data_IF_688408810789
#
_entry.id   IF_688408810789
#
_cell.length_a   1.000
_cell.length_b   1.000
_cell.length_c   1.000
_cell.angle_alpha   90.00
_cell.angle_beta   90.00
_cell.angle_gamma   90.00
#
_symmetry.space_group_name_H-M   'P 1'
#
loop_
_entity.id
_entity.type
_entity.pdbx_description
1 polymer ?
#
# COMPACT_ATOMS: atom_id res chain seq x y z
N UNK A 1 -11.02 -3.91 -3.63
CA UNK A 1 -11.72 -4.90 -3.33
C UNK A 1 -10.39 -5.96 -2.96
N UNK A 2 -9.70 -5.73 -3.59
CA UNK A 2 -8.50 -7.30 -3.32
C UNK A 2 -7.11 -6.40 -2.50
N UNK A 3 -7.14 -5.56 -2.65
CA UNK A 3 -5.73 -4.50 -1.81
C UNK A 3 -6.69 -3.58 -0.83
N UNK A 4 -6.10 -3.26 0.08
CA UNK A 4 -6.13 -2.62 1.13
C UNK A 4 -4.51 -2.03 1.49
N UNK A 5 -4.36 -0.75 1.82
CA UNK A 5 -3.09 -0.10 1.90
C UNK A 5 -3.66 1.10 3.49
N UNK A 6 -3.42 0.97 4.28
CA UNK A 6 -3.06 1.72 5.81
C UNK A 6 -1.76 2.31 5.94
N UNK A 7 -1.62 3.52 6.35
CA UNK A 7 -0.74 4.32 6.94
C UNK A 7 -0.97 5.20 8.15
N UNK A 8 -0.42 4.72 9.47
CA UNK A 8 -0.69 5.88 10.22
C UNK A 8 0.83 6.54 10.60
N UNK A 9 0.53 7.84 10.91
CA UNK A 9 1.57 8.95 11.49
C UNK A 9 0.96 10.08 12.34
N UNK A 10 1.73 10.55 13.16
CA UNK A 10 1.70 11.40 13.94
C UNK A 10 2.05 12.80 13.20
N UNK A 11 0.77 13.82 13.54
CA UNK A 11 0.95 15.27 13.17
C UNK A 11 0.01 16.14 14.15
N UNK A 12 0.59 17.22 14.24
CA UNK A 12 0.52 18.15 15.33
C UNK A 12 -0.95 19.20 14.06
N UNK A 13 -2.29 19.30 14.81
CA UNK A 13 -3.19 19.62 14.06
C UNK A 13 -3.00 21.18 15.06
N UNK A 14 -3.74 22.20 13.91
CA UNK A 14 -3.92 23.58 14.19
C UNK A 14 -4.66 23.93 15.34
N UNK A 15 -6.02 22.94 15.43
CA UNK A 15 -6.57 22.52 16.12
C UNK A 15 -6.67 21.85 16.82
N UNK A 16 -6.60 21.61 18.41
CA UNK A 16 -6.63 21.03 19.09
C UNK A 16 -7.54 19.84 19.12
N UNK A 17 -7.80 18.44 19.92
CA UNK A 17 -8.70 17.32 19.81
C UNK A 17 -9.31 17.59 18.55
N UNK A 18 -8.86 17.85 17.13
CA UNK A 18 -9.78 17.51 16.43
C UNK A 18 -9.78 16.01 15.71
N UNK A 19 -11.01 15.59 15.50
CA UNK A 19 -11.31 14.23 14.60
C UNK A 19 -12.53 14.50 13.91
N UNK A 20 -11.91 14.12 12.62
CA UNK A 20 -12.46 14.38 11.20
C UNK A 20 -12.26 12.66 10.22
N UNK A 21 -12.97 12.48 9.60
CA UNK A 21 -13.28 11.73 8.28
C UNK A 21 -13.39 12.34 7.50
N UNK A 22 -12.48 12.19 6.21
CA UNK A 22 -12.84 12.83 4.84
C UNK A 22 -12.46 11.56 3.88
N UNK A 23 -13.66 11.29 3.27
CA UNK A 23 -13.90 10.16 2.16
C UNK A 23 -13.65 10.72 0.75
N UNK A 24 -12.43 10.66 0.02
CA UNK A 24 -11.97 11.16 -0.98
C UNK A 24 -11.80 10.47 -2.18
N UNK A 25 -11.14 10.71 -3.34
CA UNK A 25 -10.58 9.39 -4.49
C UNK A 25 -9.82 9.64 -4.75
N UNK A 26 -8.84 8.52 -4.22
CA UNK A 26 -7.46 8.44 -4.48
C UNK A 26 -6.36 9.63 -5.44
N UNK A 27 -7.14 9.23 -6.45
CA UNK A 27 -6.78 10.04 -7.81
C UNK A 27 -6.61 11.57 -7.59
N UNK A 28 -7.72 12.09 -6.78
CA UNK A 28 -7.74 13.23 -6.27
C UNK A 28 -6.62 13.67 -5.23
N UNK A 29 -6.60 12.82 -4.14
CA UNK A 29 -5.34 12.97 -3.05
C UNK A 29 -3.90 12.67 -3.91
N UNK A 30 -3.67 11.86 -4.95
CA UNK A 30 -2.24 11.81 -5.60
C UNK A 30 -2.00 13.14 -6.07
N UNK A 31 -2.96 13.49 -6.95
CA UNK A 31 -2.61 14.84 -7.88
C UNK A 31 -2.72 16.22 -6.96
N UNK A 32 -3.09 16.12 -5.58
CA UNK A 32 -3.51 17.19 -4.31
C UNK A 32 -1.62 17.37 -3.73
N UNK A 33 -1.21 16.05 -3.58
CA UNK A 33 0.09 15.25 -3.07
C UNK A 33 1.16 15.73 -3.92
N UNK A 34 0.89 15.04 -5.07
CA UNK A 34 1.74 15.91 -6.51
C UNK A 34 2.42 17.11 -5.98
N UNK A 35 0.92 18.24 -6.75
CA UNK A 35 0.80 19.48 -6.95
C UNK A 35 1.69 20.02 -5.36
N UNK A 36 2.02 19.82 -4.12
CA UNK A 36 2.65 20.35 -3.39
C UNK A 36 3.70 19.58 -2.74
N UNK A 37 4.14 18.96 -3.73
CA UNK A 37 5.45 18.26 -3.69
C UNK A 37 6.69 19.55 -3.29
N UNK A 38 7.14 19.35 -2.48
CA UNK A 38 8.34 20.18 -1.94
C UNK A 38 7.94 21.58 -1.23
N UNK A 39 6.72 21.88 -0.88
CA UNK A 39 6.03 22.36 0.40
C UNK A 39 6.54 22.06 1.66
N UNK A 40 7.39 22.70 2.36
CA UNK A 40 7.67 22.31 4.21
C UNK A 40 6.78 21.56 4.65
N UNK A 41 5.05 22.20 4.47
CA UNK A 41 4.16 22.67 5.33
C UNK A 41 3.10 22.34 4.42
N UNK A 42 1.83 21.54 4.93
CA UNK A 42 0.53 21.13 4.03
C UNK A 42 -0.22 21.50 4.87
N UNK A 43 -1.63 22.89 4.79
CA UNK A 43 -2.50 22.59 5.54
C UNK A 43 -3.81 21.92 4.95
N UNK A 44 -4.57 20.98 5.69
CA UNK A 44 -5.76 20.37 5.29
C UNK A 44 -6.54 21.16 6.28
N UNK A 45 -7.60 21.24 5.67
CA UNK A 45 -8.70 21.96 5.72
C UNK A 45 -10.20 21.12 5.45
N UNK A 46 -11.44 20.51 6.22
CA UNK A 46 -12.44 20.12 5.77
C UNK A 46 -13.75 21.23 6.49
N UNK A 47 -14.62 21.12 5.49
CA UNK A 47 -15.57 21.59 5.83
C UNK A 47 -16.55 21.10 6.96
N UNK A 48 -17.03 21.77 7.93
CA UNK A 48 -17.94 21.07 9.10
C UNK A 48 -18.98 20.37 8.58
N UNK A 49 -19.10 19.53 9.58
CA UNK A 49 -20.24 18.02 9.29
C UNK A 49 -21.48 18.49 9.01
N UNK A 50 -21.37 20.20 9.67
CA UNK A 50 -22.97 20.43 9.73
C UNK A 50 -23.07 21.25 8.02
N UNK A 51 -21.98 21.76 7.69
CA UNK A 51 -22.53 22.34 6.10
C UNK A 51 -22.70 21.48 5.23
N UNK A 52 -23.62 21.42 4.16
CA UNK A 52 -24.30 21.08 3.05
C UNK A 52 -22.99 20.68 2.10
N UNK A 53 -21.89 21.32 2.02
CA UNK A 53 -20.19 21.55 1.21
C UNK A 53 -19.42 20.88 2.01
N UNK A 54 -19.77 19.07 1.47
CA UNK A 54 -18.67 18.17 1.76
C UNK A 54 -17.48 18.58 1.20
N UNK A 55 -16.22 19.76 1.62
CA UNK A 55 -15.32 20.26 0.70
C UNK A 55 -14.15 19.45 2.06
N UNK A 56 -13.11 19.20 0.91
CA UNK A 56 -11.55 19.31 1.69
C UNK A 56 -11.01 19.76 1.00
N UNK A 57 -10.13 20.29 1.64
CA UNK A 57 -8.69 21.92 0.95
C UNK A 57 -7.86 21.14 1.60
N UNK A 58 -6.63 21.48 0.52
CA UNK A 58 -5.05 21.25 0.56
C UNK A 58 -4.54 22.65 0.36
N UNK A 59 -3.56 22.96 0.82
CA UNK A 59 -2.95 23.96 1.11
C UNK A 59 -1.42 23.94 1.39
N UNK A 60 -0.47 24.75 0.42
CA UNK A 60 1.01 24.99 0.73
C UNK A 60 1.65 25.91 -0.20
N UNK A 61 2.31 26.86 0.10
CA UNK A 61 3.32 27.90 -0.13
C UNK A 61 2.69 28.30 -1.32
N UNK A 62 1.80 28.75 -1.67
CA UNK A 62 0.98 29.75 -2.39
C UNK A 62 0.28 28.99 -3.06
N UNK A 63 0.02 27.44 -3.15
CA UNK A 63 -0.61 26.82 -4.12
C UNK A 63 -1.44 26.46 -2.74
N UNK A 64 -3.33 26.36 -3.40
CA UNK A 64 -4.38 25.84 -2.79
C UNK A 64 -5.46 24.68 -3.73
N UNK A 65 -5.72 24.15 -3.35
CA UNK A 65 -6.57 22.74 -3.72
C UNK A 65 -8.03 22.69 -3.05
N UNK A 66 -8.80 22.04 -3.74
CA UNK A 66 -10.46 22.13 -3.27
C UNK A 66 -10.91 20.90 -4.40
N UNK A 67 -11.39 20.03 -3.24
CA UNK A 67 -12.28 19.03 -3.54
C UNK A 67 -13.01 18.65 -3.06
N UNK A 68 -14.43 18.23 -3.60
CA UNK A 68 -15.82 17.19 -2.95
C UNK A 68 -15.44 16.13 -2.31
N UNK A 69 -15.86 15.90 -1.30
CA UNK A 69 -15.85 14.93 -0.17
C UNK A 69 -17.13 13.78 -0.92
N UNK A 70 -16.52 12.22 -1.10
CA UNK A 70 -17.60 11.33 -1.74
C UNK A 70 -18.36 11.41 -0.41
N UNK A 71 -19.76 10.60 -0.94
CA UNK A 71 -20.48 10.34 0.03
C UNK A 71 -20.44 8.78 0.19
N UNK A 72 -20.67 8.17 1.92
CA UNK A 72 -20.94 6.90 2.17
C UNK A 72 -19.73 7.33 3.20
N UNK A 73 -19.31 5.64 3.99
CA UNK A 73 -18.63 5.30 4.77
C UNK A 73 -17.52 4.65 4.03
N UNK A 74 -16.33 4.63 4.51
CA UNK A 74 -15.10 3.89 3.95
C UNK A 74 -15.05 2.15 4.91
N UNK A 75 -15.25 1.54 3.83
CA UNK A 75 -15.43 -0.22 4.94
C UNK A 75 -14.60 -0.45 6.11
N UNK A 76 -15.19 -0.72 6.92
CA UNK A 76 -14.36 -1.34 8.00
C UNK A 76 -13.08 -2.01 7.64
N UNK A 77 -12.00 -1.66 7.97
CA UNK A 77 -10.48 -2.82 7.79
C UNK A 77 -9.73 -3.16 8.65
N UNK A 78 -9.95 -3.00 9.51
CA UNK A 78 -8.92 -3.42 10.88
C UNK A 78 -8.92 -4.49 11.15
N UNK A 79 -10.43 -5.30 10.93
CA UNK A 79 -10.70 -6.79 11.36
C UNK A 79 -9.99 -7.77 10.27
N UNK A 80 -9.61 -7.01 8.82
CA UNK A 80 -8.56 -7.41 7.59
C UNK A 80 -7.43 -7.28 8.05
N UNK A 81 -7.36 -7.01 9.02
CA UNK A 81 -5.29 -6.76 9.43
C UNK A 81 -5.35 -8.15 10.45
N UNK A 82 -4.55 -9.10 10.27
CA UNK A 82 -4.26 -9.84 10.87
C UNK A 82 -4.02 -9.38 12.47
N UNK A 83 -4.42 -9.89 13.13
CA UNK A 83 -4.15 -9.59 14.55
C UNK A 83 -3.01 -10.79 15.28
N UNK A 84 -3.04 -12.09 14.80
CA UNK A 84 -2.50 -13.04 15.37
C UNK A 84 -1.67 -13.85 13.39
N UNK A 85 -0.32 -13.61 14.11
CA UNK A 85 0.38 -14.38 12.89
C UNK A 85 1.47 -14.99 13.66
N UNK A 86 1.38 -16.63 13.26
CA UNK A 86 2.32 -17.28 13.16
C UNK A 86 3.60 -17.98 12.47
N UNK A 87 3.66 -17.07 11.64
CA UNK A 87 4.75 -16.78 10.65
C UNK A 87 5.04 -15.22 10.41
N UNK A 88 6.47 -14.90 10.17
CA UNK A 88 7.10 -13.42 9.87
C UNK A 88 8.28 -13.07 9.30
N UNK A 89 8.53 -12.65 7.84
CA UNK A 89 9.41 -12.59 7.49
C UNK A 89 9.56 -11.30 7.17
N UNK A 90 10.99 -10.99 7.16
CA UNK A 90 11.92 -9.92 7.68
C UNK A 90 12.51 -9.63 5.96
N UNK A 91 12.45 -8.61 5.05
CA UNK A 91 12.96 -8.65 3.64
C UNK A 91 12.93 -7.37 3.26
N UNK A 92 13.88 -7.12 2.58
CA UNK A 92 14.37 -5.66 1.89
C UNK A 92 13.55 -5.68 0.56
N UNK A 93 13.16 -4.46 0.94
CA UNK A 93 11.70 -4.18 -0.38
C UNK A 93 12.22 -3.95 -1.53
N UNK A 94 13.58 -3.02 -1.65
CA UNK A 94 13.72 -3.14 -3.06
C UNK A 94 14.59 -4.47 -3.99
N UNK A 95 14.92 -5.59 -3.16
CA UNK A 95 14.98 -6.39 -3.72
C UNK A 95 14.44 -7.36 -4.28
N UNK A 96 13.49 -7.52 -3.02
CA UNK A 96 12.05 -8.16 -3.20
C UNK A 96 11.22 -7.61 -4.45
N UNK A 97 10.70 -6.63 -4.49
CA UNK A 97 10.25 -6.08 -5.83
C UNK A 97 10.82 -6.14 -6.86
N UNK A 98 12.27 -6.03 -7.24
CA UNK A 98 12.89 -6.41 -8.12
C UNK A 98 12.40 -7.48 -8.77
N UNK A 99 12.61 -8.37 -8.17
CA UNK A 99 12.42 -10.46 -8.19
C UNK A 99 11.07 -10.39 -8.59
N UNK A 100 10.28 -10.18 -7.41
CA UNK A 100 8.89 -10.18 -8.21
C UNK A 100 8.14 -9.47 -9.70
N UNK A 101 8.74 -8.53 -9.98
CA UNK A 101 8.78 -8.01 -11.37
C UNK A 101 9.92 -8.99 -12.43
N UNK A 102 11.05 -9.53 -12.23
CA UNK A 102 11.76 -10.23 -13.27
C UNK A 102 10.71 -11.52 -13.16
N UNK A 103 10.74 -12.22 -12.23
CA UNK A 103 9.60 -13.57 -12.43
C UNK A 103 8.33 -12.98 -13.01
N UNK A 104 7.58 -12.34 -12.53
CA UNK A 104 6.21 -12.23 -13.46
C UNK A 104 5.96 -11.61 -14.68
N UNK A 105 7.96 -11.65 -14.96
CA UNK A 105 7.85 -11.30 -16.95
C UNK A 105 7.26 -12.62 -17.83
N UNK A 106 7.34 -14.14 -16.84
CA UNK A 106 7.01 -15.07 -17.73
C UNK A 106 5.51 -15.61 -17.28
N UNK A 107 4.97 -14.84 -16.34
CA UNK A 107 3.43 -15.43 -16.45
C UNK A 107 2.30 -14.52 -16.93
N UNK A 108 1.63 -14.69 -17.53
CA UNK A 108 0.34 -13.94 -17.74
C UNK A 108 -0.28 -13.93 -16.34
N UNK A 109 -1.05 -12.26 -16.71
CA UNK A 109 -1.67 -11.68 -15.61
C UNK A 109 -2.04 -12.31 -14.13
N UNK A 110 -3.15 -13.33 -15.29
CA UNK A 110 -3.88 -14.31 -14.31
C UNK A 110 -3.04 -15.42 -13.56
N UNK A 111 -1.83 -15.42 -13.43
CA UNK A 111 -1.41 -16.91 -13.31
C UNK A 111 -0.39 -16.48 -12.28
N UNK A 112 -1.04 -16.92 -10.66
CA UNK A 112 -0.01 -16.46 -10.04
C UNK A 112 1.10 -16.79 -9.05
N UNK A 113 1.77 -15.69 -8.86
CA UNK A 113 2.99 -15.97 -8.35
C UNK A 113 3.18 -16.39 -6.68
N UNK A 114 4.16 -17.86 -7.15
CA UNK A 114 4.23 -18.37 -5.73
C UNK A 114 5.16 -18.16 -5.02
N UNK A 115 4.85 -17.92 -3.96
CA UNK A 115 6.17 -17.72 -2.61
C UNK A 115 6.58 -18.73 -2.19
N UNK A 116 7.63 -19.29 -1.60
CA UNK A 116 7.80 -20.65 -0.54
C UNK A 116 8.89 -19.81 0.57
N UNK A 117 8.38 -19.76 1.78
CA UNK A 117 9.15 -19.37 2.74
C UNK A 117 9.79 -20.38 3.62
N UNK A 118 11.13 -20.40 3.57
CA UNK A 118 11.56 -21.42 4.38
C UNK A 118 13.35 -21.10 4.45
N UNK A 119 14.02 -22.04 5.46
CA UNK A 119 15.14 -21.92 5.83
C UNK A 119 16.18 -20.39 5.57
N UNK A 120 15.28 -19.53 5.85
CA UNK A 120 15.82 -17.98 5.88
C UNK A 120 15.64 -17.78 4.43
N UNK A 121 14.73 -17.99 3.65
CA UNK A 121 14.87 -17.74 2.17
C UNK A 121 13.46 -17.64 1.98
N UNK A 122 12.97 -17.00 0.80
CA UNK A 122 12.00 -16.99 -0.08
C UNK A 122 12.68 -17.34 -1.70
N UNK A 123 11.74 -18.35 -2.00
CA UNK A 123 12.18 -18.73 -3.30
C UNK A 123 10.31 -18.12 -3.71
N UNK A 124 10.30 -17.60 -5.34
CA UNK A 124 9.53 -16.73 -5.83
C UNK A 124 9.19 -17.63 -7.40
N UNK A 125 8.33 -18.73 -7.48
CA UNK A 125 8.36 -19.29 -8.67
C UNK A 125 6.92 -18.41 -9.54
N UNK A 126 7.23 -18.89 -10.84
CA UNK A 126 5.87 -18.33 -12.06
C UNK A 126 6.18 -19.20 -12.75
N UNK A 127 5.29 -19.64 -13.98
CA UNK A 127 5.06 -19.73 -15.04
C UNK A 127 4.55 -21.18 -14.65
N UNK A 128 3.34 -21.84 -15.72
CA UNK A 128 2.67 -22.94 -15.76
C UNK A 128 3.09 -23.73 -17.30
N UNK A 129 3.83 -24.86 -17.20
CA UNK A 129 3.56 -25.49 -18.46
C UNK A 129 5.09 -25.25 -18.74
N UNK A 130 5.14 -25.80 -20.10
CA UNK A 130 6.68 -26.27 -20.56
C UNK A 130 7.36 -24.82 -21.31
N UNK A 131 6.55 -24.02 -21.87
CA UNK A 131 6.77 -22.36 -22.31
C UNK A 131 7.83 -21.66 -21.83
N UNK A 132 7.82 -21.52 -20.53
CA UNK A 132 8.62 -20.24 -19.38
C UNK A 132 8.38 -20.67 -18.29
N UNK A 133 9.23 -20.90 -17.53
CA UNK A 133 9.67 -20.46 -16.03
C UNK A 133 10.46 -19.69 -15.30
N UNK A 134 10.66 -18.76 -14.50
CA UNK A 134 11.34 -18.73 -13.51
C UNK A 134 11.51 -18.92 -12.07
N UNK A 135 12.45 -18.85 -11.91
CA UNK A 135 12.65 -19.04 -10.38
C UNK A 135 13.56 -18.13 -9.47
N UNK A 136 13.40 -17.68 -8.40
CA UNK A 136 14.67 -16.69 -7.98
C UNK A 136 14.35 -16.56 -6.02
N UNK A 137 15.41 -16.93 -5.78
CA UNK A 137 15.68 -17.01 -4.48
C UNK A 137 15.91 -16.17 -3.90
N UNK A 138 15.64 -15.14 -2.35
CA UNK A 138 16.22 -13.86 -1.85
C UNK A 138 16.53 -14.96 -0.39
N UNK A 139 17.35 -14.17 0.80
CA UNK A 139 17.70 -14.29 1.55
C UNK A 139 16.35 -13.59 2.45
N UNK A 140 16.15 -13.71 3.96
CA UNK A 140 15.11 -13.29 4.34
C UNK A 140 15.42 -13.32 5.43
N UNK A 141 14.57 -12.78 6.73
CA UNK A 141 14.70 -13.20 8.77
C UNK A 141 12.94 -13.84 8.40
N UNK A 142 13.47 -14.84 8.74
CA UNK A 142 11.84 -15.78 8.83
C UNK A 142 12.07 -16.42 10.48
N UNK A 143 11.09 -15.69 10.67
CA UNK A 143 10.38 -15.98 12.23
C UNK A 143 8.74 -17.35 12.32
N UNK A 144 9.28 -18.20 12.11
CA UNK A 144 7.70 -19.01 12.49
C UNK A 144 7.82 -20.46 11.70
N UNK A 145 7.16 -21.05 11.47
CA UNK A 145 6.96 -22.56 10.51
C UNK A 145 7.08 -22.08 8.88
N UNK A 146 7.80 -22.90 8.34
CA UNK A 146 7.73 -22.89 6.51
C UNK A 146 6.12 -22.39 5.95
N UNK A 147 5.84 -21.99 5.07
CA UNK A 147 4.66 -21.21 4.76
C UNK A 147 4.59 -21.22 2.67
N UNK A 148 4.02 -21.78 2.44
CA UNK A 148 3.70 -21.64 0.92
C UNK A 148 2.94 -20.97 0.49
N UNK A 149 2.64 -19.44 -0.53
CA UNK A 149 1.25 -18.93 -0.11
C UNK A 149 1.79 -18.01 -1.59
N UNK A 150 0.21 -18.02 -2.38
CA UNK A 150 0.18 -17.48 -4.31
C UNK A 150 -0.19 -16.37 -4.07
N UNK A 151 0.24 -14.98 -4.55
CA UNK A 151 0.01 -13.63 -5.18
C UNK A 151 -0.29 -13.50 -6.39
N UNK A 152 -1.16 -12.59 -6.63
CA UNK A 152 -1.10 -12.32 -8.26
C UNK A 152 0.02 -10.66 -8.20
N UNK A 153 0.81 -10.98 -8.92
CA UNK A 153 2.11 -10.28 -9.06
C UNK A 153 2.10 -8.65 -9.12
N UNK A 154 1.36 -8.78 -9.63
CA UNK A 154 0.67 -6.68 -9.60
C UNK A 154 0.20 -6.47 -8.46
N UNK A 155 -0.30 -7.26 -7.73
CA UNK A 155 -1.11 -6.78 -6.60
C UNK A 155 -0.11 -6.99 -5.11
N UNK A 156 0.64 -7.99 -5.54
CA UNK A 156 2.05 -7.70 -4.37
C UNK A 156 3.27 -6.53 -4.65
N UNK A 157 3.42 -6.65 -5.99
CA UNK A 157 4.21 -5.44 -6.28
C UNK A 157 3.53 -3.88 -5.81
N UNK A 158 2.71 -4.11 -6.21
CA UNK A 158 1.66 -2.68 -5.73
C UNK A 158 1.77 -2.22 -4.44
N UNK A 159 1.60 -3.17 -3.58
CA UNK A 159 1.48 -3.67 -2.44
C UNK A 159 3.29 -2.86 -1.61
N UNK A 160 3.99 -3.63 -2.38
CA UNK A 160 5.41 -3.40 -1.55
C UNK A 160 5.68 -1.99 -1.77
N UNK A 161 5.06 -1.30 -3.12
CA UNK A 161 5.67 0.31 -3.32
C UNK A 161 4.89 0.80 -2.12
N UNK A 162 3.79 0.58 -2.08
CA UNK A 162 2.80 1.11 -1.08
C UNK A 162 3.47 0.96 0.51
N UNK A 163 4.19 0.11 0.48
CA UNK A 163 5.17 0.02 2.58
C UNK A 163 5.91 1.37 2.54
N UNK A 164 6.51 2.12 1.48
CA UNK A 164 7.27 3.05 1.48
C UNK A 164 8.24 2.90 2.75
N UNK A 165 9.14 2.02 3.26
CA UNK A 165 10.15 1.36 4.11
C UNK A 165 10.86 0.62 3.33
N UNK A 166 12.38 0.47 3.81
CA UNK A 166 13.18 -0.35 3.30
C UNK A 166 13.21 -1.92 3.56
N UNK A 167 12.47 -2.35 4.72
CA UNK A 167 11.64 -3.15 5.06
C UNK A 167 10.27 -3.61 5.90
#
# INVERSE_FOLDING_TARGET
RYRLAVREFTWQPTTPGISTTALLRGRTIADAAKSLTGSKNVSLSFAPTTSNDRLAGFSGEGKSMTSRMLDGTFPPYRHLLPQDVTTTAIIEVAPFLDSVRRVALVTDKTVPLRLEFANNSVSLEAGAGEEAQATETIEILLNGEPISIAFNPVFLADGLQAVGTAF
#
